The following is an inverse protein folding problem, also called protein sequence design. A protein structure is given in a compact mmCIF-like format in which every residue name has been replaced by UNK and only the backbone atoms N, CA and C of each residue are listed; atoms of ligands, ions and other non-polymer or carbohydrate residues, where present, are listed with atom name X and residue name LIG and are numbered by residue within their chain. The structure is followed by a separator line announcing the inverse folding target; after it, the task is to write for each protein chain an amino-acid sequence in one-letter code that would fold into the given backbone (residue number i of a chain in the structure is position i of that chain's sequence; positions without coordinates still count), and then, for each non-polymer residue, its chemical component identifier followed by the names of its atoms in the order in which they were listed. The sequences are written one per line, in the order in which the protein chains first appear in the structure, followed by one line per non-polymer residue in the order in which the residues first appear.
data_IF_111095128727
#
_entry.id   IF_111095128727
#
_cell.length_a   1.000
_cell.length_b   1.000
_cell.length_c   1.000
_cell.angle_alpha   90.00
_cell.angle_beta   90.00
_cell.angle_gamma   90.00
#
_symmetry.space_group_name_H-M   'P 1'
#
loop_
_entity.id
_entity.type
_entity.pdbx_description
1 polymer ?
#
# COMPACT_ATOMS: atom_id res chain seq x y z
N UNK A 1 -22.21 14.26 -20.08
CA UNK A 1 -20.86 13.90 -21.59
C UNK A 1 -20.58 12.36 -20.80
N UNK A 2 -21.11 12.09 -21.67
CA UNK A 2 -20.52 11.05 -21.58
C UNK A 2 -18.76 10.65 -21.96
N UNK A 3 -17.83 9.99 -21.14
CA UNK A 3 -16.56 9.59 -21.33
C UNK A 3 -16.47 8.39 -21.81
N UNK A 4 -16.23 8.46 -23.11
CA UNK A 4 -15.85 7.31 -24.29
C UNK A 4 -15.02 6.94 -23.62
N UNK A 5 -14.71 5.57 -23.26
CA UNK A 5 -14.15 4.80 -22.41
C UNK A 5 -13.23 4.01 -23.92
N UNK A 6 -12.14 4.36 -24.34
CA UNK A 6 -11.45 3.32 -25.32
C UNK A 6 -11.40 2.13 -24.86
N UNK A 7 -11.47 1.07 -26.32
CA UNK A 7 -11.75 -0.46 -25.59
C UNK A 7 -10.51 -0.75 -25.78
N UNK A 8 -10.17 -0.76 -24.29
CA UNK A 8 -8.37 -1.35 -24.28
C UNK A 8 -7.97 -0.74 -23.12
N UNK A 9 -8.50 0.87 -22.37
CA UNK A 9 -8.05 1.01 -20.95
C UNK A 9 -8.45 0.48 -20.00
N UNK A 10 -8.33 0.04 -18.87
CA UNK A 10 -8.90 -0.47 -17.64
C UNK A 10 -9.33 0.91 -17.11
N UNK A 11 -10.71 1.18 -16.81
CA UNK A 11 -11.50 1.97 -16.10
C UNK A 11 -10.34 2.62 -15.44
N UNK A 12 -10.89 4.41 -14.85
CA UNK A 12 -10.35 4.58 -13.94
C UNK A 12 -10.09 4.13 -12.81
N UNK A 13 -11.60 3.93 -12.15
CA UNK A 13 -11.50 3.01 -10.86
C UNK A 13 -10.78 1.65 -10.69
N UNK A 14 -10.67 1.03 -11.95
CA UNK A 14 -9.81 -0.31 -12.17
C UNK A 14 -8.11 -0.01 -11.75
N UNK A 15 -7.43 1.56 -11.80
CA UNK A 15 -6.50 1.98 -11.53
C UNK A 15 -6.36 2.41 -10.03
N UNK A 16 -7.29 3.08 -9.53
CA UNK A 16 -7.33 3.63 -8.17
C UNK A 16 -6.33 2.97 -6.80
N UNK A 17 -6.48 1.63 -7.24
CA UNK A 17 -5.86 0.45 -6.17
C UNK A 17 -3.57 1.01 -6.53
N UNK A 18 -3.66 0.76 -7.71
CA UNK A 18 -2.16 1.46 -8.00
C UNK A 18 -1.74 2.49 -7.60
N UNK A 19 -2.51 3.30 -7.14
CA UNK A 19 -2.31 4.83 -6.74
C UNK A 19 -1.14 4.44 -5.68
N UNK A 20 -1.52 3.08 -5.16
CA UNK A 20 -0.67 3.24 -3.56
C UNK A 20 0.86 2.64 -4.03
N UNK A 21 1.05 2.32 -5.47
CA UNK A 21 2.48 2.15 -5.57
C UNK A 21 3.46 3.26 -5.14
N UNK A 22 2.78 4.29 -5.47
CA UNK A 22 3.41 5.59 -4.89
C UNK A 22 4.73 5.65 -3.98
N UNK A 23 3.64 5.13 -2.46
CA UNK A 23 4.78 5.31 -1.30
C UNK A 23 5.53 3.78 -1.35
N UNK A 24 5.78 3.27 -1.85
CA UNK A 24 6.76 2.00 -2.36
C UNK A 24 8.80 2.37 -2.14
N UNK A 25 8.81 3.19 -3.61
CA UNK A 25 9.69 3.40 -3.95
C UNK A 25 10.93 4.20 -2.88
N UNK A 26 10.34 5.37 -1.98
CA UNK A 26 10.78 6.16 -1.04
C UNK A 26 11.09 5.46 0.51
N UNK A 27 10.28 4.18 0.80
CA UNK A 27 10.16 3.46 1.79
C UNK A 27 11.27 2.38 1.59
N UNK A 28 11.34 1.71 0.58
CA UNK A 28 12.07 0.84 0.10
C UNK A 28 13.71 1.38 0.36
N UNK A 29 13.64 2.90 -0.73
CA UNK A 29 15.04 3.18 -0.45
C UNK A 29 15.84 3.75 0.68
N UNK A 30 14.76 4.11 1.91
CA UNK A 30 14.75 4.47 3.06
C UNK A 30 15.38 3.17 3.74
N UNK A 31 14.28 2.37 3.75
CA UNK A 31 15.36 0.84 4.62
C UNK A 31 15.90 0.34 4.22
N UNK A 32 17.00 0.09 2.43
CA UNK A 32 17.55 -0.39 2.22
C UNK A 32 18.85 -0.11 2.61
N UNK A 33 18.80 1.94 2.54
CA UNK A 33 19.39 2.75 2.81
C UNK A 33 20.23 2.86 3.74
N UNK A 34 19.50 2.61 5.22
CA UNK A 34 19.66 2.71 6.71
C UNK A 34 20.29 0.75 6.71
N UNK A 35 20.00 -0.14 6.00
CA UNK A 35 20.48 -1.31 6.03
C UNK A 35 21.82 -1.69 5.86
N UNK A 36 22.35 -0.79 4.70
CA UNK A 36 23.52 -0.25 3.91
C UNK A 36 24.49 0.34 4.82
N UNK A 37 23.86 0.94 6.07
CA UNK A 37 25.10 1.62 7.28
C UNK A 37 24.98 3.48 6.87
N UNK A 38 23.69 3.66 6.51
CA UNK A 38 22.61 5.34 5.92
C UNK A 38 22.59 5.63 7.78
N UNK A 39 22.88 6.21 8.48
CA UNK A 39 22.50 6.78 9.70
C UNK A 39 21.99 8.56 9.48
N UNK A 40 21.75 9.00 10.99
CA UNK A 40 21.13 9.95 11.23
C UNK A 40 21.81 11.31 10.40
N UNK A 41 23.30 10.91 10.72
CA UNK A 41 24.05 12.36 9.79
C UNK A 41 24.39 12.37 8.57
N UNK A 42 22.99 11.56 7.51
CA UNK A 42 23.07 12.00 6.03
C UNK A 42 22.13 12.58 5.67
N UNK A 43 22.37 13.41 5.15
CA UNK A 43 21.21 14.14 5.04
C UNK A 43 19.96 13.27 4.28
N UNK A 44 20.69 12.10 3.10
CA UNK A 44 19.73 11.75 2.14
C UNK A 44 19.07 10.68 3.44
N UNK A 45 19.27 10.28 4.00
CA UNK A 45 18.26 9.58 5.51
C UNK A 45 17.18 10.22 5.40
N UNK A 46 17.34 11.97 6.31
CA UNK A 46 15.78 12.55 6.12
C UNK A 46 15.31 13.12 5.14
N UNK A 47 15.82 13.12 3.82
CA UNK A 47 15.19 13.58 2.44
C UNK A 47 13.64 11.88 2.00
N UNK A 48 15.22 11.23 2.42
CA UNK A 48 14.02 9.47 2.17
C UNK A 48 13.31 9.39 2.92
N UNK A 49 12.95 10.19 4.08
CA UNK A 49 11.94 9.74 5.40
C UNK A 49 10.75 11.09 4.88
N UNK A 50 11.31 12.18 4.71
CA UNK A 50 10.52 13.39 4.69
C UNK A 50 9.71 12.84 2.78
N UNK A 51 10.61 12.18 1.84
CA UNK A 51 9.54 11.86 0.87
C UNK A 51 8.73 10.92 1.44
N UNK A 52 9.02 9.46 1.58
CA UNK A 52 7.91 8.51 2.44
C UNK A 52 7.04 9.39 3.01
N UNK A 53 6.79 10.11 4.17
CA UNK A 53 5.68 10.36 4.50
C UNK A 53 4.91 11.28 4.04
N UNK A 54 5.50 11.93 2.91
CA UNK A 54 4.88 12.21 1.87
C UNK A 54 4.08 11.52 0.86
N UNK A 55 4.71 10.68 0.69
CA UNK A 55 4.59 9.55 -0.40
C UNK A 55 2.67 8.83 0.21
N UNK A 56 3.20 8.37 2.02
CA UNK A 56 2.32 8.12 2.69
C UNK A 56 0.89 9.17 2.64
N UNK A 57 1.32 10.11 3.45
CA UNK A 57 0.16 10.81 3.27
C UNK A 57 -1.01 11.16 1.94
N UNK A 58 -0.11 11.22 0.31
CA UNK A 58 -0.62 11.06 -0.48
C UNK A 58 -1.46 9.95 -0.72
N UNK A 59 -1.04 8.49 -0.33
CA UNK A 59 -2.22 7.80 -0.49
C UNK A 59 -2.80 6.89 0.85
N UNK A 60 -2.79 7.58 1.76
CA UNK A 60 -3.71 7.90 2.68
C UNK A 60 -5.11 8.55 2.21
N UNK A 61 -4.59 9.88 1.76
CA UNK A 61 -6.08 10.66 1.53
C UNK A 61 -6.65 9.79 -0.07
N UNK A 62 -6.43 9.07 -0.38
CA UNK A 62 -6.79 8.07 -1.21
C UNK A 62 -7.67 7.01 -0.55
N UNK A 63 -7.76 6.26 0.72
CA UNK A 63 -7.92 4.98 0.97
C UNK A 63 -9.32 5.28 1.26
N UNK A 64 -10.29 6.39 1.82
CA UNK A 64 -11.41 7.19 1.37
C UNK A 64 -12.50 6.34 0.07
N UNK A 65 -12.10 6.97 -0.53
CA UNK A 65 -12.09 6.38 -2.42
C UNK A 65 -11.98 5.00 -2.66
N UNK A 66 -10.79 4.49 -2.11
CA UNK A 66 -10.64 2.88 -2.28
C UNK A 66 -11.20 2.18 -1.80
N UNK A 67 -11.64 2.26 -0.28
CA UNK A 67 -12.31 1.80 0.30
C UNK A 67 -14.04 1.59 0.13
N UNK A 68 -14.54 2.97 -1.11
CA UNK A 68 -15.53 2.62 -1.26
C UNK A 68 -16.01 1.91 -2.92
N UNK A 69 -14.40 1.36 -3.82
CA UNK A 69 -14.99 0.53 -4.73
C UNK A 69 -15.27 -0.89 -4.53
N UNK A 70 -16.15 -2.09 -5.38
CA UNK A 70 -16.45 -3.03 -5.22
C UNK A 70 -14.88 -4.07 -5.76
N UNK A 71 -14.59 -5.55 -4.45
CA UNK A 71 -13.27 -5.85 -4.54
C UNK A 71 -13.26 -6.09 -6.16
N UNK A 72 -11.79 -5.89 -6.21
CA UNK A 72 -11.01 -6.29 -7.21
C UNK A 72 -10.05 -6.69 -6.85
N UNK A 73 -9.13 -8.04 -7.80
CA UNK A 73 -7.60 -8.45 -7.31
C UNK A 73 -6.58 -6.98 -7.33
N UNK A 74 -6.66 -5.90 -8.33
CA UNK A 74 -5.73 -5.29 -8.11
C UNK A 74 -5.78 -4.47 -6.68
N UNK A 75 -6.81 -4.50 -5.92
CA UNK A 75 -6.45 -3.44 -4.34
C UNK A 75 -5.38 -4.33 -3.96
N UNK A 76 -4.83 -5.72 -4.25
CA UNK A 76 -3.79 -6.54 -3.45
C UNK A 76 -2.55 -5.18 -3.91
N UNK A 77 -2.94 -4.80 -4.68
CA UNK A 77 -1.22 -3.26 -5.03
C UNK A 77 -1.38 -2.40 -4.15
N UNK A 78 -1.91 -2.48 -3.09
CA UNK A 78 -1.68 -1.93 -1.95
C UNK A 78 -0.89 -2.22 -0.43
N UNK A 79 -0.75 -3.90 -0.67
CA UNK A 79 -0.11 -4.47 0.55
C UNK A 79 1.11 -4.24 0.72
N UNK A 80 1.79 -4.13 -0.51
CA UNK A 80 3.45 -4.33 -0.52
C UNK A 80 3.76 -2.89 -0.39
N UNK A 81 2.83 -1.64 -0.52
CA UNK A 81 3.43 -0.53 -0.40
C UNK A 81 3.24 -0.20 1.22
N UNK A 82 2.16 -0.43 1.35
CA UNK A 82 1.23 -0.29 3.15
C UNK A 82 2.32 -1.11 3.83
N UNK A 83 2.67 -2.29 3.91
CA UNK A 83 3.68 -2.72 4.47
C UNK A 83 5.34 -2.50 4.67
N UNK A 84 5.68 -2.04 3.47
CA UNK A 84 7.04 -1.32 3.71
C UNK A 84 7.21 -0.23 4.09
N UNK A 85 5.82 0.99 3.91
CA UNK A 85 6.36 2.30 4.34
C UNK A 85 6.12 1.86 5.71
N UNK A 86 5.62 1.15 6.53
CA UNK A 86 5.19 0.96 8.35
C UNK A 86 6.52 0.36 8.67
N UNK A 87 7.13 -0.72 8.00
CA UNK A 87 8.45 -0.97 8.38
C UNK A 87 9.64 0.30 8.27
N UNK A 88 9.60 0.95 7.08
CA UNK A 88 10.67 2.20 7.05
C UNK A 88 10.25 3.33 8.17
N UNK A 89 8.92 3.42 8.21
CA UNK A 89 8.83 4.12 9.34
C UNK A 89 9.41 3.72 11.02
N UNK A 90 9.16 2.38 11.19
CA UNK A 90 9.72 1.53 12.24
C UNK A 90 11.04 1.65 11.90
N UNK A 91 11.72 1.47 10.95
CA UNK A 91 13.59 1.59 11.37
C UNK A 91 13.79 3.01 11.45
N UNK A 92 13.03 3.97 10.78
CA UNK A 92 13.83 5.39 11.18
C UNK A 92 13.36 5.80 12.38
N UNK A 93 12.19 5.42 13.10
CA UNK A 93 11.64 6.33 14.54
C UNK A 93 12.55 4.84 15.33
N UNK A 94 12.86 3.61 15.65
CA UNK A 94 13.32 2.91 16.60
C UNK A 94 15.24 3.50 16.25
N UNK A 95 15.42 4.07 15.23
CA UNK A 95 17.20 3.87 15.14
C UNK A 95 17.05 5.45 15.59
N UNK A 96 16.54 6.28 14.99
CA UNK A 96 16.57 7.92 14.89
C UNK A 96 16.18 8.48 16.09
N UNK A 97 14.63 7.96 16.21
CA UNK A 97 13.39 8.92 17.89
C UNK A 97 13.16 8.37 18.53
N UNK A 98 14.07 7.09 18.91
CA UNK A 98 13.95 6.41 20.13
C UNK A 98 13.41 7.21 21.83
N UNK A 99 14.08 8.54 21.28
CA UNK A 99 13.80 9.57 22.73
C UNK A 99 12.68 10.24 22.56
N UNK A 100 11.71 10.08 21.35
CA UNK A 100 10.34 10.54 21.60
C UNK A 100 9.54 9.25 21.20
N UNK A 101 9.22 8.84 22.37
CA UNK A 101 8.27 7.73 22.88
C UNK A 101 6.92 7.34 22.00
N UNK A 102 6.34 8.55 21.62
CA UNK A 102 5.36 9.46 20.89
C UNK A 102 5.90 8.40 19.35
N UNK A 103 6.38 9.37 18.28
CA UNK A 103 6.80 8.51 17.53
C UNK A 103 6.80 7.03 17.26
N UNK A 104 7.66 6.92 17.89
CA UNK A 104 7.92 5.04 18.29
C UNK A 104 6.42 4.30 18.20
N UNK A 105 5.42 4.98 19.06
CA UNK A 105 3.83 4.15 19.08
C UNK A 105 2.96 4.61 17.78
N UNK A 106 3.22 5.67 17.34
CA UNK A 106 2.85 5.93 16.37
C UNK A 106 2.91 4.85 15.14
N UNK A 107 4.51 4.37 15.10
CA UNK A 107 4.87 3.73 13.94
C UNK A 107 4.31 2.33 13.96
N UNK A 108 4.63 1.76 15.24
CA UNK A 108 3.76 0.76 15.47
C UNK A 108 2.04 1.00 15.02
N UNK A 109 1.74 1.69 15.74
CA UNK A 109 -0.21 1.58 15.14
C UNK A 109 -0.34 1.93 13.67
N UNK A 110 1.06 2.33 12.98
CA UNK A 110 0.86 2.42 11.52
C UNK A 110 1.07 0.97 11.24
N UNK A 111 1.59 -0.02 11.31
CA UNK A 111 2.42 -1.35 11.10
C UNK A 111 0.54 -1.77 11.85
N UNK A 112 0.18 -2.16 12.73
CA UNK A 112 -0.98 -3.01 13.14
C UNK A 112 -1.89 -2.19 12.22
N UNK A 113 -2.37 -0.87 11.49
CA UNK A 113 -3.28 -0.67 10.29
C UNK A 113 -2.86 -1.44 9.40
N UNK A 114 -1.30 -1.19 8.84
CA UNK A 114 -0.85 -1.96 7.72
C UNK A 114 -1.13 -3.83 7.26
N UNK A 115 -1.25 -4.14 9.00
CA UNK A 115 -1.02 -5.42 8.61
C UNK A 115 -2.48 -5.56 8.60
N UNK A 116 -3.39 -4.53 9.37
CA UNK A 116 -5.07 -5.53 9.52
C UNK A 116 -5.51 -5.45 7.69
N UNK A 117 -4.89 -4.22 7.12
CA UNK A 117 -5.42 -3.90 5.92
C UNK A 117 -4.90 -5.33 4.78
N UNK A 118 -3.69 -5.77 5.03
CA UNK A 118 -3.62 -6.82 4.25
C UNK A 118 -4.13 -8.00 4.66
N UNK A 119 -4.60 -8.19 5.85
CA UNK A 119 -5.31 -9.62 6.53
C UNK A 119 -6.55 -9.15 5.74
N UNK A 120 -7.45 -7.94 5.83
CA UNK A 120 -8.35 -7.91 5.10
C UNK A 120 -8.37 -8.49 3.64
N UNK A 121 -7.33 -7.67 2.70
CA UNK A 121 -7.43 -8.10 1.59
C UNK A 121 -6.89 -9.59 0.91
N UNK A 122 -6.41 -10.19 2.33
CA UNK A 122 -6.15 -11.95 2.00
C UNK A 122 -7.74 -12.30 2.05
N UNK A 123 -7.91 -12.54 2.85
CA UNK A 123 -9.70 -13.01 4.00
C UNK A 123 -10.26 -12.25 2.02
N UNK A 124 -10.12 -11.55 1.54
CA UNK A 124 -11.34 -11.36 0.45
C UNK A 124 -10.53 -12.09 -0.57
N UNK A 125 -9.20 -12.12 -1.01
CA UNK A 125 -9.10 -12.94 -1.77
C UNK A 125 -9.23 -14.42 -1.72
N UNK A 126 -8.97 -15.23 -0.63
CA UNK A 126 -8.78 -16.46 0.23
C UNK A 126 -10.82 -16.42 -0.91
N UNK A 127 -11.63 -16.01 -0.19
CA UNK A 127 -12.82 -15.65 -0.45
C UNK A 127 -13.30 -15.82 -2.02
N UNK A 128 -12.57 -15.18 -2.98
CA UNK A 128 -12.90 -14.96 -4.48
C UNK A 128 -12.34 -16.75 -4.77
N UNK A 129 -11.16 -16.65 -4.53
CA UNK A 129 -10.38 -17.84 -4.93
C UNK A 129 -11.28 -19.23 -4.41
N UNK A 130 -12.20 -19.51 -2.98
CA UNK A 130 -12.91 -20.44 -2.49
C UNK A 130 -13.90 -20.74 -3.97
N UNK A 131 -14.96 -19.22 -4.25
CA UNK A 131 -15.39 -19.55 -4.83
C UNK A 131 -15.51 -20.10 -6.34
N UNK A 132 -14.18 -19.40 -6.84
CA UNK A 132 -13.65 -19.74 -8.00
C UNK A 132 -13.58 -21.16 -8.24
N UNK A 133 -13.32 -21.66 -7.32
CA UNK A 133 -13.13 -23.29 -6.65
C UNK A 133 -14.66 -24.19 -6.85
N UNK A 134 -15.38 -23.74 -6.43
CA UNK A 134 -16.46 -24.08 -6.08
C UNK A 134 -17.43 -23.90 -7.43
N UNK A 135 -17.39 -23.13 -8.42
CA UNK A 135 -18.14 -23.14 -9.55
C UNK A 135 -16.77 -22.78 -10.85
N UNK A 136 -16.73 -23.93 -11.65
CA UNK A 136 -15.95 -24.29 -12.51
C UNK A 136 -16.13 -23.36 -13.88
N UNK A 137 -17.56 -23.46 -13.67
CA UNK A 137 -18.23 -22.89 -15.14
C UNK A 137 -18.02 -21.43 -15.63
N UNK A 138 -17.88 -20.29 -14.11
CA UNK A 138 -18.28 -18.94 -14.32
C UNK A 138 -16.86 -18.80 -14.72
N UNK A 139 -15.61 -19.37 -14.87
CA UNK A 139 -14.79 -18.68 -15.68
C UNK A 139 -14.56 -18.96 -16.98
N UNK A 140 -16.30 -19.39 -17.93
CA UNK A 140 -16.29 -19.39 -19.33
C UNK A 140 -17.38 -18.30 -19.68
N UNK A 141 -17.51 -17.58 -19.04
CA UNK A 141 -18.28 -16.63 -19.53
C UNK A 141 -17.39 -15.17 -19.90
N UNK A 142 -17.21 -14.88 -21.15
CA UNK A 142 -16.59 -13.61 -21.36
C UNK A 142 -17.32 -12.46 -20.80
N UNK A 143 -18.51 -12.43 -20.43
CA UNK A 143 -19.17 -10.89 -20.12
C UNK A 143 -19.13 -10.40 -19.02
N UNK A 144 -18.82 -11.26 -17.86
CA UNK A 144 -18.49 -10.64 -16.57
C UNK A 144 -17.22 -9.85 -15.91
N UNK A 145 -16.40 -9.97 -16.92
CA UNK A 145 -15.37 -8.74 -17.04
C UNK A 145 -14.93 -7.51 -17.06
#
# INVERSE_FOLDING_TARGET
MYKTVSPGMPSPERQEPLVAIFAAPAALLLTVWIALGGHQGHTLTHFLFLLEMLAVVFVASRIPRLASLPFTPEHSAFTFPADIAAKACIVYSHMYLVTSGTMVVCSWLFLFFATFAVSVTLARFCRAGLQALSDPDSLSDPEAA
#
